data_IF_372873055466
#
_entry.id   IF_372873055466
#
_cell.length_a   1.000
_cell.length_b   1.000
_cell.length_c   1.000
_cell.angle_alpha   90.00
_cell.angle_beta   90.00
_cell.angle_gamma   90.00
#
_symmetry.space_group_name_H-M   'P 1'
#
loop_
_entity.id
_entity.type
_entity.pdbx_description
1 polymer ?
#
# COMPACT_ATOMS: atom_id res chain seq x y z
N UNK A 1 -23.91 2.45 -9.23
CA UNK A 1 -23.14 2.94 -8.48
C UNK A 1 -21.62 3.53 -9.06
N UNK A 2 -21.72 4.31 -9.40
CA UNK A 2 -20.64 5.76 -10.20
C UNK A 2 -19.38 5.33 -9.14
N UNK A 3 -18.59 4.45 -9.03
CA UNK A 3 -17.28 4.99 -8.16
C UNK A 3 -16.11 5.42 -8.81
N UNK A 4 -15.83 6.65 -8.53
CA UNK A 4 -14.89 8.11 -8.63
C UNK A 4 -13.75 7.52 -8.61
N UNK A 5 -12.40 7.68 -9.61
CA UNK A 5 -11.25 7.10 -9.19
C UNK A 5 -10.81 7.93 -8.03
N UNK A 6 -11.14 8.43 -7.27
CA UNK A 6 -10.58 8.36 -5.92
C UNK A 6 -10.92 7.13 -5.21
N UNK A 7 -12.28 6.69 -4.83
CA UNK A 7 -12.71 5.95 -4.62
C UNK A 7 -12.38 4.28 -4.72
N UNK A 8 -12.14 4.27 -6.04
CA UNK A 8 -10.93 2.92 -6.38
C UNK A 8 -9.61 3.16 -5.83
N UNK A 9 -9.10 4.13 -5.87
CA UNK A 9 -7.57 4.05 -4.98
C UNK A 9 -7.49 3.42 -3.93
N UNK A 10 -8.63 4.54 -3.03
CA UNK A 10 -8.38 4.39 -1.99
C UNK A 10 -9.00 2.65 -1.04
N UNK A 11 -9.82 2.00 -2.05
CA UNK A 11 -10.18 0.53 -2.30
C UNK A 11 -8.65 -0.25 -2.09
N UNK A 12 -8.40 -0.15 -3.07
CA UNK A 12 -7.01 -0.40 -3.31
C UNK A 12 -5.89 -0.38 -2.68
N UNK A 13 -5.34 0.76 -2.03
CA UNK A 13 -4.46 0.77 -1.01
C UNK A 13 -5.41 0.54 0.06
N UNK A 14 -6.17 0.19 0.57
CA UNK A 14 -7.09 -0.47 1.56
C UNK A 14 -6.57 -1.90 1.52
N UNK A 15 -6.22 -2.50 0.45
CA UNK A 15 -6.49 -3.92 0.17
C UNK A 15 -4.90 -4.21 0.27
N UNK A 16 -3.90 -3.40 -0.05
CA UNK A 16 -2.91 -3.51 -0.12
C UNK A 16 -1.78 -3.32 1.84
N UNK A 17 -2.93 -2.56 2.45
CA UNK A 17 -2.61 -2.16 3.93
C UNK A 17 -2.69 -3.24 4.67
N UNK A 18 -4.30 -4.18 4.20
CA UNK A 18 -5.08 -4.81 4.72
C UNK A 18 -3.74 -6.59 4.61
N UNK A 19 -3.65 -6.75 3.54
CA UNK A 19 -2.38 -7.73 2.54
C UNK A 19 -0.96 -7.70 3.77
N UNK A 20 -0.63 -6.46 4.18
CA UNK A 20 0.87 -6.14 4.77
C UNK A 20 0.59 -7.03 5.94
N UNK A 21 -0.65 -6.66 6.46
CA UNK A 21 -0.84 -6.74 8.10
C UNK A 21 -1.54 -8.07 8.37
N UNK A 22 -1.76 -8.88 7.35
CA UNK A 22 -1.90 -10.46 7.29
C UNK A 22 -0.53 -11.03 7.23
N UNK A 23 0.35 -10.59 6.58
CA UNK A 23 1.50 -11.55 6.76
C UNK A 23 2.07 -11.19 7.17
N UNK A 24 2.42 -10.25 7.79
CA UNK A 24 2.98 -9.98 9.50
C UNK A 24 2.57 -10.85 10.04
N UNK A 25 1.29 -10.92 10.62
CA UNK A 25 0.43 -11.56 11.53
C UNK A 25 0.94 -13.05 11.42
N UNK A 26 1.17 -13.42 10.28
CA UNK A 26 1.14 -14.76 9.91
C UNK A 26 2.95 -14.98 9.80
N UNK A 27 3.70 -13.98 10.56
CA UNK A 27 4.85 -14.26 10.62
C UNK A 27 5.92 -14.02 9.00
N UNK A 28 5.38 -13.97 8.08
CA UNK A 28 6.30 -13.88 7.15
C UNK A 28 6.99 -12.40 7.14
N UNK A 29 8.40 -12.87 6.62
CA UNK A 29 9.53 -11.97 6.57
C UNK A 29 9.84 -11.07 5.29
N UNK A 30 9.67 -11.83 4.24
CA UNK A 30 9.73 -11.89 2.91
C UNK A 30 8.28 -11.55 1.96
N UNK A 31 7.85 -10.74 1.37
CA UNK A 31 7.11 -10.03 0.83
C UNK A 31 7.00 -9.73 -0.50
N UNK A 32 6.46 -9.90 -1.33
CA UNK A 32 6.19 -9.30 -3.21
C UNK A 32 4.55 -8.86 -2.94
N UNK A 33 4.76 -7.53 -3.79
CA UNK A 33 4.40 -6.95 -3.91
C UNK A 33 3.60 -6.70 -4.97
N UNK A 34 2.56 -7.02 -5.83
CA UNK A 34 2.21 -6.94 -6.85
C UNK A 34 0.73 -5.94 -7.28
N UNK A 35 0.59 -5.24 -8.30
CA UNK A 35 -0.69 -4.17 -7.98
C UNK A 35 -1.08 -3.75 -9.35
N UNK A 36 -1.69 -4.27 -10.19
CA UNK A 36 -2.15 -3.26 -11.39
C UNK A 36 -2.36 -1.75 -11.76
N UNK A 37 -2.54 -1.66 -10.53
CA UNK A 37 -2.69 -0.06 -10.17
C UNK A 37 -1.13 0.74 -10.04
N UNK A 38 -0.76 1.32 -11.46
CA UNK A 38 0.73 2.29 -11.33
C UNK A 38 0.72 3.07 -10.70
N UNK A 39 -0.52 3.98 -10.54
CA UNK A 39 -0.12 5.19 -9.30
C UNK A 39 0.34 4.68 -7.92
N UNK A 40 -0.71 3.39 -7.72
CA UNK A 40 -0.32 3.43 -6.43
C UNK A 40 1.48 2.83 -6.05
N UNK A 41 1.40 2.12 -6.94
CA UNK A 41 3.10 1.34 -6.72
C UNK A 41 3.92 2.13 -6.92
N UNK A 42 3.47 3.59 -7.88
CA UNK A 42 4.54 4.84 -7.87
C UNK A 42 4.50 5.60 -7.07
N UNK A 43 3.03 5.61 -6.39
CA UNK A 43 3.13 6.49 -4.94
C UNK A 43 3.84 6.16 -3.52
N UNK A 44 3.44 4.70 -3.47
CA UNK A 44 4.71 3.91 -2.62
C UNK A 44 6.03 3.82 -2.35
N UNK A 45 6.43 3.46 -3.40
CA UNK A 45 8.01 3.65 -3.69
C UNK A 45 8.70 4.54 -3.78
N UNK A 46 7.99 6.02 -4.18
CA UNK A 46 8.53 7.26 -4.32
C UNK A 46 8.46 8.13 -2.98
N UNK A 47 7.65 7.48 -2.16
CA UNK A 47 7.75 8.06 -0.58
C UNK A 47 6.72 9.77 -1.21
N UNK A 48 6.28 9.80 -1.88
CA UNK A 48 5.46 10.90 -2.46
C UNK A 48 3.83 11.20 -1.90
N UNK A 49 3.72 10.97 -0.69
CA UNK A 49 2.60 11.55 0.05
C UNK A 49 2.14 13.36 -0.29
N UNK A 50 2.46 13.81 -1.56
CA UNK A 50 1.97 14.76 -2.06
C UNK A 50 0.28 14.69 -1.35
N UNK A 51 -0.01 15.55 -0.28
CA UNK A 51 -1.08 15.80 0.25
C UNK A 51 -1.30 15.16 1.88
N UNK A 52 -2.38 16.09 2.56
CA UNK A 52 -1.96 15.74 3.59
C UNK A 52 -3.49 14.98 3.56
N UNK A 53 -4.35 14.18 2.67
CA UNK A 53 -5.32 13.10 2.20
C UNK A 53 -5.16 11.89 2.37
N UNK A 54 -3.67 11.15 2.15
CA UNK A 54 -3.69 10.08 2.41
C UNK A 54 -3.50 9.04 3.11
N UNK A 55 -3.43 9.08 4.29
CA UNK A 55 -3.61 8.55 5.36
C UNK A 55 -2.84 6.68 5.39
N UNK A 56 -3.66 6.36 4.42
CA UNK A 56 -3.22 4.93 4.33
C UNK A 56 -2.09 4.54 3.77
N UNK A 57 -2.02 5.58 2.89
CA UNK A 57 -0.57 5.39 1.78
C UNK A 57 0.54 5.40 2.86
N UNK A 58 0.49 6.80 3.54
CA UNK A 58 2.03 6.62 4.64
C UNK A 58 1.52 5.52 5.80
N UNK A 59 0.55 4.66 6.19
CA UNK A 59 0.43 3.60 6.63
C UNK A 59 1.06 2.21 5.67
N UNK A 60 0.87 2.10 4.94
CA UNK A 60 1.64 1.57 3.63
C UNK A 60 2.89 1.45 3.67
N UNK A 61 3.53 2.57 3.82
CA UNK A 61 4.93 3.11 3.72
C UNK A 61 5.74 2.65 4.68
N UNK A 62 4.77 3.06 6.04
CA UNK A 62 5.32 2.71 7.42
C UNK A 62 5.63 1.19 7.62
N UNK A 63 4.59 0.69 6.90
CA UNK A 63 4.23 -1.21 7.27
C UNK A 63 5.55 -1.77 6.03
N UNK A 64 5.66 -1.20 4.47
CA UNK A 64 6.77 -1.34 3.84
C UNK A 64 8.36 -1.76 4.46
N UNK A 65 8.34 -0.13 5.27
CA UNK A 65 10.21 -0.22 6.17
C UNK A 65 10.24 -0.88 7.06
N UNK A 66 9.20 -1.75 7.74
CA UNK A 66 9.69 -2.92 8.99
C UNK A 66 10.65 -3.44 8.73
N UNK A 67 10.82 -4.19 10.06
CA UNK A 67 11.91 -5.40 9.61
C UNK A 67 11.55 -6.83 8.56
N UNK A 68 11.10 -6.47 7.63
CA UNK A 68 10.86 -7.39 6.41
C UNK A 68 11.51 -7.31 5.29
N UNK A 69 11.98 -8.20 4.32
CA UNK A 69 12.25 -7.48 3.06
C UNK A 69 11.06 -7.46 1.89
N UNK A 70 10.97 -6.24 1.49
CA UNK A 70 10.01 -6.18 0.32
C UNK A 70 10.42 -6.06 -0.65
N UNK A 71 9.82 -6.54 -1.74
CA UNK A 71 9.76 -6.41 -3.09
C UNK A 71 8.61 -5.95 -3.77
N UNK A 72 8.84 -5.28 -4.74
CA UNK A 72 7.94 -4.01 -5.69
C UNK A 72 8.19 -5.30 -6.90
#
# INVERSE_FOLDING_TARGET
MVVGLSNIFHIEARALLEGLKFAWAKGYRRVEIESDNSILVTIIQNGQATNKNYSEVKLIQDWCFKSWEVKF
#
